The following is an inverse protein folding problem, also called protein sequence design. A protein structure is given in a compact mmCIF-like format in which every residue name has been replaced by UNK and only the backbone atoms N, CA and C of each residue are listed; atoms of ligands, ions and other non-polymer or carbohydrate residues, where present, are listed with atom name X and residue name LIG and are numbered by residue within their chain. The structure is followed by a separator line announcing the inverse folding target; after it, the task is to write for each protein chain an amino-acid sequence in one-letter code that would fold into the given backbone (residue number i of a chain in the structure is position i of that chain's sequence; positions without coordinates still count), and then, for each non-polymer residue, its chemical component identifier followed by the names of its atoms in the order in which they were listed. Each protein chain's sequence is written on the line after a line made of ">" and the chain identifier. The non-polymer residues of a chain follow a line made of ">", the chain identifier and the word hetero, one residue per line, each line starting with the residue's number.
data_IF_810038249500
#
_entry.id   IF_810038249500
#
_cell.length_a   1.000
_cell.length_b   1.000
_cell.length_c   1.000
_cell.angle_alpha   90.00
_cell.angle_beta   90.00
_cell.angle_gamma   90.00
#
_symmetry.space_group_name_H-M   'P 1'
#
loop_
_entity.id
_entity.type
_entity.pdbx_description
1 polymer ?
#
# COMPACT_ATOMS: atom_id res chain seq x y z
N UNK A 1 -0.10 -2.33 11.39
CA UNK A 1 1.16 -1.76 10.57
C UNK A 1 0.70 -0.65 9.79
N UNK A 2 1.00 0.60 9.29
CA UNK A 2 0.74 1.35 8.47
C UNK A 2 1.67 1.18 7.47
N UNK A 3 1.31 2.07 5.91
CA UNK A 3 2.52 2.29 5.31
C UNK A 3 2.32 3.72 4.78
N UNK A 4 3.85 4.49 5.00
CA UNK A 4 3.77 5.50 4.32
C UNK A 4 4.03 6.22 2.70
N UNK A 5 2.99 6.69 2.54
CA UNK A 5 2.61 6.96 1.16
C UNK A 5 3.52 8.09 0.66
N UNK A 6 4.87 7.85 -0.16
CA UNK A 6 5.91 8.71 -0.59
C UNK A 6 5.70 9.42 -1.82
N UNK A 7 4.52 9.13 -2.76
CA UNK A 7 4.22 9.98 -3.75
C UNK A 7 2.83 9.45 -4.26
N UNK A 8 1.78 10.88 -4.70
CA UNK A 8 0.61 10.36 -5.77
C UNK A 8 0.57 10.92 -7.01
N UNK A 9 0.14 10.01 -7.62
CA UNK A 9 0.15 10.22 -9.19
C UNK A 9 -1.35 11.78 -9.29
N UNK A 10 -1.15 12.25 -9.98
CA UNK A 10 -1.57 13.98 -10.23
C UNK A 10 -3.48 13.52 -10.57
N UNK A 11 -3.35 12.80 -11.85
CA UNK A 11 -4.74 12.39 -12.24
C UNK A 11 -5.11 10.79 -12.01
N UNK A 12 -4.71 10.41 -11.04
CA UNK A 12 -4.84 8.87 -10.62
C UNK A 12 -5.84 9.47 -9.45
N UNK A 13 -6.64 7.81 -9.27
CA UNK A 13 -8.35 7.65 -8.59
C UNK A 13 -7.71 8.43 -7.11
N UNK A 14 -6.24 8.28 -6.45
CA UNK A 14 -5.72 8.53 -5.44
C UNK A 14 -5.93 10.19 -5.44
N UNK A 15 -5.28 10.55 -6.14
CA UNK A 15 -4.70 12.44 -6.46
C UNK A 15 -6.25 12.53 -6.34
N UNK A 16 -7.13 12.71 -7.20
CA UNK A 16 -8.25 13.15 -7.14
C UNK A 16 -9.19 12.74 -5.97
N UNK A 17 -8.90 12.14 -5.21
CA UNK A 17 -9.18 11.95 -3.39
C UNK A 17 -8.49 12.92 -3.09
N UNK A 18 -7.53 13.12 -3.01
CA UNK A 18 -7.02 14.30 -1.81
C UNK A 18 -6.09 13.71 -1.41
N UNK A 19 -5.44 12.29 -1.69
CA UNK A 19 -4.12 11.99 -0.59
C UNK A 19 -3.05 12.57 -1.39
N UNK A 20 -1.91 12.54 -0.63
CA UNK A 20 -1.05 13.41 -0.67
C UNK A 20 0.18 12.14 -0.27
N UNK A 21 1.49 13.02 -0.48
CA UNK A 21 2.89 12.59 -0.32
C UNK A 21 2.85 12.79 1.04
N UNK A 22 3.18 11.72 2.57
CA UNK A 22 3.08 11.67 3.51
C UNK A 22 2.31 11.39 4.20
N UNK A 23 1.07 10.83 3.94
CA UNK A 23 -0.03 10.20 4.12
C UNK A 23 0.52 8.82 4.66
N UNK A 24 0.09 8.62 5.85
CA UNK A 24 0.04 7.24 6.34
C UNK A 24 -1.09 6.09 5.94
N UNK A 25 -0.98 5.26 5.00
CA UNK A 25 -2.10 4.31 4.67
C UNK A 25 -2.31 3.36 5.52
N UNK A 26 -3.17 3.29 6.67
CA UNK A 26 -3.73 2.14 7.65
C UNK A 26 -4.36 1.06 6.82
N UNK A 27 -5.61 1.27 6.24
CA UNK A 27 -6.19 0.40 5.63
C UNK A 27 -7.47 0.69 4.26
N UNK A 28 -7.70 0.07 3.62
CA UNK A 28 -8.38 -0.53 2.73
C UNK A 28 -9.54 -1.41 2.60
N UNK A 29 -10.90 -0.88 2.90
CA UNK A 29 -12.00 -1.57 2.82
C UNK A 29 -12.04 -2.06 4.31
N UNK A 30 -11.54 -1.57 5.12
CA UNK A 30 -11.53 -2.23 6.62
C UNK A 30 -10.06 -3.46 6.37
N UNK A 31 -9.57 -3.68 5.90
CA UNK A 31 -8.48 -4.75 6.02
C UNK A 31 -7.18 -3.49 5.87
N UNK A 32 -6.43 -3.67 7.09
CA UNK A 32 -5.24 -3.35 7.56
C UNK A 32 -3.77 -3.72 6.38
N UNK A 33 -3.31 -2.27 5.85
CA UNK A 33 -2.40 -2.94 5.03
C UNK A 33 -1.25 -3.22 5.99
N UNK A 34 -0.31 -4.16 6.08
CA UNK A 34 0.70 -4.52 5.82
C UNK A 34 2.06 -4.58 5.43
N UNK A 35 1.76 -5.12 4.14
CA UNK A 35 2.87 -5.02 3.11
C UNK A 35 1.99 -4.24 1.85
N UNK A 36 2.81 -4.81 0.75
CA UNK A 36 2.46 -4.71 -0.94
C UNK A 36 1.89 -5.16 -0.91
N UNK A 37 1.28 -6.99 -0.98
CA UNK A 37 0.83 -8.06 -1.50
C UNK A 37 -0.88 -7.24 -1.01
N UNK A 38 -0.99 -7.14 0.93
CA UNK A 38 -2.36 -6.72 0.92
C UNK A 38 -2.50 -5.66 0.52
N UNK A 39 -2.06 -4.74 -0.10
CA UNK A 39 -2.50 -3.42 -0.71
C UNK A 39 -2.88 -3.70 -2.18
N UNK A 40 -2.00 -4.53 -2.87
CA UNK A 40 -2.82 -4.21 -3.78
C UNK A 40 -3.54 -5.70 -4.17
N UNK A 41 -4.01 -6.87 -3.34
CA UNK A 41 -4.86 -7.58 -3.17
C UNK A 41 -5.97 -6.59 -3.00
N UNK A 42 -6.22 -5.34 -2.08
CA UNK A 42 -7.54 -4.93 -1.61
C UNK A 42 -7.76 -3.76 -2.21
N UNK A 43 -6.82 -3.46 -3.26
CA UNK A 43 -7.62 -2.29 -4.50
C UNK A 43 -7.98 -2.76 -6.11
N UNK A 44 -8.12 -4.30 -6.02
CA UNK A 44 -8.69 -4.64 -7.06
C UNK A 44 -9.67 -4.39 -7.06
N UNK A 45 -11.20 -4.46 -5.86
CA UNK A 45 -12.16 -3.90 -6.10
C UNK A 45 -12.75 -2.11 -6.69
N UNK A 46 -13.63 -2.05 -6.78
CA UNK A 46 -13.82 -1.15 -7.96
C UNK A 46 -14.32 0.28 -6.84
N UNK A 47 -14.89 -0.38 -5.55
CA UNK A 47 -15.67 0.42 -4.41
C UNK A 47 -14.40 0.62 -3.30
N UNK A 48 -13.86 1.54 -3.23
CA UNK A 48 -12.29 1.24 -1.88
C UNK A 48 -12.91 2.45 -1.01
N UNK A 49 -12.94 2.14 0.23
CA UNK A 49 -13.01 3.13 1.63
C UNK A 49 -11.48 2.70 2.23
N UNK A 50 -10.48 4.05 2.00
CA UNK A 50 -9.12 4.13 2.91
C UNK A 50 -9.39 4.85 4.03
N UNK A 51 -8.57 4.26 5.03
CA UNK A 51 -8.46 5.33 6.04
C UNK A 51 -6.72 5.37 5.94
N UNK A 52 -6.55 6.50 6.34
CA UNK A 52 -5.34 7.13 6.43
C UNK A 52 -4.91 8.19 7.63
N UNK A 53 -3.71 8.16 7.52
CA UNK A 53 -3.18 9.31 8.82
C UNK A 53 -3.14 10.66 8.24
N UNK A 54 -3.71 11.91 8.02
CA UNK A 54 -2.88 13.13 7.22
C UNK A 54 -1.69 13.15 8.28
N UNK A 55 -0.80 14.30 7.70
CA UNK A 55 0.69 14.16 8.20
C UNK A 55 0.10 15.00 9.54
N UNK A 56 -0.61 15.85 10.10
CA UNK A 56 -0.80 15.91 11.67
C UNK A 56 -1.08 14.49 12.66
N UNK A 57 -1.38 13.09 11.77
CA UNK A 57 -1.64 12.38 12.48
C UNK A 57 -2.94 11.85 12.95
N UNK A 58 -3.47 12.62 12.51
CA UNK A 58 -5.17 12.47 12.84
C UNK A 58 -5.76 11.58 11.29
N UNK A 59 -6.60 10.88 11.87
CA UNK A 59 -7.05 10.01 10.83
C UNK A 59 -8.46 10.43 9.77
N UNK A 60 -7.90 10.42 8.69
CA UNK A 60 -9.15 10.52 7.65
C UNK A 60 -9.74 9.30 6.96
N UNK A 61 -10.48 9.26 6.07
CA UNK A 61 -11.54 8.32 5.84
C UNK A 61 -11.57 9.38 4.31
N UNK A 62 -11.41 7.83 2.80
CA UNK A 62 -11.97 8.47 1.35
C UNK A 62 -12.54 7.53 1.05
N UNK A 63 -13.54 7.49 0.31
CA UNK A 63 -14.34 6.79 -1.00
C UNK A 63 -13.98 6.84 -1.80
N UNK A 64 -13.13 6.24 -1.94
CA UNK A 64 -12.96 6.02 -3.96
C UNK A 64 -13.30 5.26 -4.84
N UNK A 65 -14.25 5.56 -6.02
CA UNK A 65 -14.70 5.07 -6.89
C UNK A 65 -13.79 4.81 -8.18
N UNK A 66 -13.63 3.33 -9.40
CA UNK A 66 -12.47 3.53 -10.12
C UNK A 66 -12.82 2.01 -10.76
N UNK A 67 -12.39 1.92 -12.03
CA UNK A 67 -12.66 0.42 -12.34
C UNK A 67 -11.66 -1.13 -12.31
N UNK A 68 -12.34 -1.86 -12.77
CA UNK A 68 -11.88 -3.58 -11.76
C UNK A 68 -10.11 -3.02 -12.18
N UNK A 69 -9.15 -3.59 -11.54
CA UNK A 69 -7.93 -3.59 -11.59
C UNK A 69 -7.35 -1.94 -12.16
N UNK A 70 -7.95 -1.06 -12.27
CA UNK A 70 -7.07 0.42 -12.08
C UNK A 70 -6.24 0.74 -11.12
N UNK A 71 -5.26 1.15 -11.31
CA UNK A 71 -4.15 1.35 -10.46
C UNK A 71 -4.74 2.58 -9.27
N UNK A 72 -4.63 2.82 -8.34
CA UNK A 72 -4.99 3.85 -7.09
C UNK A 72 -3.91 5.39 -7.42
N UNK A 73 -2.41 4.68 -7.96
CA UNK A 73 -1.49 5.72 -8.50
C UNK A 73 -0.98 6.49 -6.89
N UNK A 74 -0.96 5.10 -6.09
CA UNK A 74 0.38 5.97 -5.03
C UNK A 74 1.40 4.94 -5.09
N UNK A 75 2.20 5.32 -4.58
CA UNK A 75 3.97 5.02 -4.95
C UNK A 75 4.32 4.73 -3.55
N UNK A 76 5.03 4.25 -2.84
CA UNK A 76 5.63 3.76 -1.83
C UNK A 76 7.29 3.61 -1.86
N UNK A 77 8.04 3.51 -1.06
CA UNK A 77 9.57 4.00 -1.16
C UNK A 77 10.14 2.30 -1.29
N UNK A 78 9.57 1.33 -0.42
CA UNK A 78 10.47 -0.15 -0.93
C UNK A 78 9.07 -0.43 -1.60
N UNK A 79 9.30 -1.71 -2.54
CA UNK A 79 8.69 -2.70 -3.22
C UNK A 79 7.65 -3.52 -2.44
N UNK A 80 8.60 -3.80 -1.63
CA UNK A 80 8.25 -4.79 -0.10
C UNK A 80 7.47 -4.02 0.46
N UNK A 81 7.36 -2.54 1.24
CA UNK A 81 6.85 -2.32 1.98
C UNK A 81 7.49 -2.58 3.00
N UNK A 82 8.22 -3.48 3.25
CA UNK A 82 8.51 -4.20 4.83
C UNK A 82 10.06 -4.21 4.24
N UNK A 83 11.44 -4.54 5.72
CA UNK A 83 12.74 -5.32 5.07
C UNK A 83 12.63 -6.57 4.58
N UNK A 84 13.27 -6.71 3.82
CA UNK A 84 13.45 -8.30 2.88
C UNK A 84 13.27 -8.99 4.68
N UNK A 85 12.77 -9.88 4.91
CA UNK A 85 12.63 -11.02 5.70
C UNK A 85 13.19 -11.87 5.85
N UNK A 86 14.47 -12.20 6.53
CA UNK A 86 15.53 -13.23 5.49
C UNK A 86 14.93 -14.40 6.42
N UNK A 87 14.31 -15.49 5.95
CA UNK A 87 14.48 -16.71 6.26
C UNK A 87 14.87 -17.13 7.36
N UNK A 88 14.70 -17.39 8.42
CA UNK A 88 15.25 -18.10 9.35
C UNK A 88 15.30 -19.63 8.96
N UNK A 89 15.04 -20.27 8.13
CA UNK A 89 14.95 -21.15 7.87
C UNK A 89 16.59 -22.12 6.99
N UNK A 90 17.08 -22.42 7.61
CA UNK A 90 18.53 -22.92 6.73
C UNK A 90 18.68 -23.66 5.79
N UNK A 91 17.59 -23.96 5.19
CA UNK A 91 16.95 -24.96 4.31
C UNK A 91 18.32 -24.99 3.04
N UNK A 92 18.48 -26.37 2.65
CA UNK A 92 19.00 -26.66 1.87
C UNK A 92 18.81 -26.20 -0.08
N UNK A 93 17.59 -25.99 -0.24
CA UNK A 93 16.77 -25.41 -1.47
C UNK A 93 16.61 -23.90 -0.61
N UNK A 94 17.01 -22.87 -0.11
CA UNK A 94 16.66 -21.56 0.36
C UNK A 94 16.14 -20.63 -1.07
N UNK A 95 15.10 -20.45 -1.52
CA UNK A 95 14.86 -19.56 -2.71
C UNK A 95 15.22 -18.33 -2.90
N UNK A 96 15.47 -17.66 -1.49
CA UNK A 96 15.89 -16.18 -1.15
C UNK A 96 17.78 -16.25 -0.98
N UNK A 97 18.31 -17.04 -0.65
CA UNK A 97 19.85 -17.17 -0.72
C UNK A 97 20.57 -17.69 -2.24
N UNK A 98 19.17 -17.64 -3.15
CA UNK A 98 19.89 -18.39 -4.58
C UNK A 98 20.18 -18.07 -5.74
N UNK A 99 20.81 -16.85 -5.58
CA UNK A 99 22.01 -16.37 -6.74
C UNK A 99 23.26 -16.93 -6.69
N UNK A 100 24.41 -17.13 -7.55
CA UNK A 100 25.13 -16.97 -7.88
C UNK A 100 25.68 -15.33 -7.81
#
# INVERSE_FOLDING_TARGET
>A
MSVVIHGVVIDSPAGRAGLAAGDLLVSVNGHEIHDVLDYQFYITEKRLLIIYLDASGKPQKVRIRKEEYEDLGLTFDTYLMDEQRHCKNHCIFCFIDQMP
#
